data_IF_443832049692
#
_entry.id   IF_443832049692
#
_cell.length_a   1.000
_cell.length_b   1.000
_cell.length_c   1.000
_cell.angle_alpha   90.00
_cell.angle_beta   90.00
_cell.angle_gamma   90.00
#
_symmetry.space_group_name_H-M   'P 1'
#
loop_
_entity.id
_entity.type
_entity.pdbx_description
1 polymer ?
#
# COMPACT_ATOMS: atom_id res chain seq x y z
N UNK A 1 65.00 -4.36 14.15
CA UNK A 1 63.70 -3.36 15.05
C UNK A 1 63.35 -2.54 13.82
N UNK A 2 61.74 -2.85 14.12
CA UNK A 2 60.44 -2.41 13.42
C UNK A 2 60.89 -2.59 11.99
N UNK A 3 59.26 -3.58 11.98
CA UNK A 3 58.91 -3.60 10.19
C UNK A 3 57.90 -3.12 10.58
N UNK A 4 57.41 -1.85 9.63
CA UNK A 4 56.21 -1.23 9.16
C UNK A 4 55.04 -2.06 8.85
N UNK A 5 54.05 -2.34 9.43
CA UNK A 5 52.64 -2.68 8.91
C UNK A 5 51.89 -1.67 8.04
N UNK A 6 52.46 -1.94 6.87
CA UNK A 6 51.08 -0.69 6.44
C UNK A 6 49.93 -1.60 6.13
N UNK A 7 48.95 -1.29 7.14
CA UNK A 7 47.50 -1.40 7.24
C UNK A 7 46.85 -0.51 5.95
N UNK A 8 46.66 -1.04 4.56
CA UNK A 8 46.07 -0.59 3.80
C UNK A 8 44.28 -0.92 4.00
N UNK A 9 44.05 0.78 4.69
CA UNK A 9 42.43 0.96 5.02
C UNK A 9 41.78 0.47 4.13
N UNK A 10 41.07 -0.52 4.11
CA UNK A 10 39.86 -0.32 2.97
C UNK A 10 38.77 0.99 3.55
N UNK A 11 39.17 1.39 3.17
CA UNK A 11 37.13 2.63 3.35
C UNK A 11 36.55 1.72 2.25
N UNK A 12 35.83 0.72 2.96
CA UNK A 12 34.75 0.56 3.02
C UNK A 12 33.69 1.77 3.02
N UNK A 13 33.82 2.56 1.79
CA UNK A 13 32.37 3.61 1.81
C UNK A 13 31.21 2.63 2.20
N UNK A 14 30.53 2.49 2.89
CA UNK A 14 28.99 2.93 3.72
C UNK A 14 28.61 3.82 2.32
N UNK A 15 28.69 3.29 1.32
CA UNK A 15 27.37 4.35 0.76
C UNK A 15 26.05 3.69 1.53
N UNK A 16 26.12 5.03 2.19
CA UNK A 16 24.69 5.05 2.94
C UNK A 16 23.28 4.53 1.20
N UNK A 17 23.15 3.19 1.73
CA UNK A 17 21.75 2.93 0.61
C UNK A 17 20.74 4.23 0.61
N UNK A 18 20.88 4.96 0.19
CA UNK A 18 19.63 6.12 0.24
C UNK A 18 18.77 5.15 -0.86
N UNK A 19 17.55 4.58 -0.39
CA UNK A 19 16.45 4.34 -1.50
C UNK A 19 15.87 5.66 -1.61
N UNK A 20 16.19 6.34 -2.96
CA UNK A 20 15.40 6.90 -3.73
C UNK A 20 13.94 6.31 -3.87
N UNK A 21 12.73 7.15 -3.40
CA UNK A 21 11.30 6.67 -3.86
C UNK A 21 11.45 6.75 -5.17
N UNK A 22 11.23 4.81 -6.13
CA UNK A 22 10.95 5.12 -7.56
C UNK A 22 9.97 6.56 -7.69
N UNK A 23 10.49 6.79 -9.05
CA UNK A 23 9.70 7.72 -9.90
C UNK A 23 8.40 7.84 -10.03
N UNK A 24 7.74 9.16 -9.29
CA UNK A 24 6.10 8.70 -9.23
C UNK A 24 5.95 8.81 -11.14
N UNK A 25 4.49 8.10 -11.02
CA UNK A 25 4.25 7.27 -11.92
C UNK A 25 3.14 8.66 -12.77
N UNK A 26 3.00 8.75 -14.06
CA UNK A 26 2.00 9.38 -14.14
C UNK A 26 0.66 9.14 -14.83
N UNK A 27 -0.23 10.04 -14.79
CA UNK A 27 -1.91 9.44 -15.10
C UNK A 27 -1.49 9.08 -16.61
N UNK A 28 -1.19 9.69 -17.12
CA UNK A 28 -0.98 8.68 -18.57
C UNK A 28 -0.54 7.51 -19.03
N UNK A 29 0.41 6.72 -17.60
CA UNK A 29 0.29 5.49 -17.42
C UNK A 29 -0.45 4.34 -17.26
N UNK A 30 -1.14 5.04 -16.68
CA UNK A 30 -2.90 4.35 -15.75
C UNK A 30 -4.00 4.28 -16.52
N UNK A 31 -3.80 5.33 -17.12
CA UNK A 31 -4.76 5.84 -18.33
C UNK A 31 -5.13 5.36 -20.12
N UNK A 32 -3.65 5.22 -20.19
CA UNK A 32 -3.35 4.89 -21.13
C UNK A 32 -3.89 6.02 -21.93
N UNK A 33 -3.85 7.25 -21.79
CA UNK A 33 -4.31 8.52 -22.34
C UNK A 33 -6.44 8.49 -22.66
N UNK A 34 -6.54 7.63 -22.02
CA UNK A 34 -8.21 7.44 -21.55
C UNK A 34 -8.95 8.55 -20.44
N UNK A 35 -9.91 9.15 -21.63
CA UNK A 35 -10.71 10.33 -20.51
C UNK A 35 -11.68 9.39 -19.81
N UNK A 36 -11.73 9.92 -18.54
CA UNK A 36 -13.23 9.24 -17.75
C UNK A 36 -14.02 9.96 -17.85
N UNK A 37 -15.40 9.06 -18.11
CA UNK A 37 -16.30 9.62 -18.63
C UNK A 37 -17.01 10.41 -17.38
N UNK A 38 -16.52 10.63 -15.89
CA UNK A 38 -17.02 11.16 -15.48
C UNK A 38 -16.06 12.43 -14.82
N UNK A 39 -14.75 12.78 -15.41
CA UNK A 39 -13.92 13.98 -15.25
C UNK A 39 -14.81 15.12 -15.69
N UNK A 40 -15.80 15.25 -16.56
CA UNK A 40 -16.14 16.71 -16.72
C UNK A 40 -17.16 16.93 -15.79
N UNK A 41 -17.40 16.25 -14.78
CA UNK A 41 -18.11 16.55 -13.37
C UNK A 41 -17.07 17.30 -12.46
N UNK A 42 -15.88 17.01 -12.46
CA UNK A 42 -15.32 17.63 -11.41
C UNK A 42 -14.58 18.74 -11.46
N UNK A 43 -14.66 19.80 -12.42
CA UNK A 43 -14.54 21.02 -12.35
C UNK A 43 -15.56 22.10 -12.45
N UNK A 44 -17.03 21.07 -12.53
CA UNK A 44 -18.16 22.26 -11.65
C UNK A 44 -17.89 21.53 -9.85
N UNK A 45 -17.71 20.50 -9.36
CA UNK A 45 -17.73 20.27 -8.32
C UNK A 45 -16.48 21.21 -7.27
N UNK A 46 -15.61 21.44 -8.31
CA UNK A 46 -14.63 22.37 -8.18
C UNK A 46 -14.50 23.17 -7.77
N UNK A 47 -15.57 23.79 -8.47
CA UNK A 47 -16.00 25.65 -8.62
C UNK A 47 -16.27 25.80 -7.54
N UNK A 48 -17.60 24.89 -6.87
CA UNK A 48 -19.13 24.79 -5.97
C UNK A 48 -18.10 25.02 -4.27
N UNK A 49 -16.61 23.81 -4.53
CA UNK A 49 -16.36 23.83 -3.25
C UNK A 49 -15.31 24.98 -2.86
N UNK A 50 -14.93 25.93 -4.42
CA UNK A 50 -14.03 26.69 -4.20
C UNK A 50 -15.42 28.04 -4.03
N UNK A 51 -16.22 28.56 -4.34
CA UNK A 51 -16.86 29.09 -4.20
C UNK A 51 -17.88 29.29 -2.94
N UNK A 52 -17.45 28.56 -1.95
CA UNK A 52 -18.37 27.94 -0.94
C UNK A 52 -16.73 27.26 0.44
N UNK A 53 -15.82 27.87 0.16
CA UNK A 53 -15.27 27.29 1.30
C UNK A 53 -15.15 27.16 2.31
N UNK A 54 -16.59 27.56 3.78
CA UNK A 54 -16.80 26.85 4.90
C UNK A 54 -17.70 26.03 4.51
N UNK A 55 -18.50 25.45 3.39
CA UNK A 55 -19.45 24.42 3.60
C UNK A 55 -18.76 22.60 3.10
N UNK A 56 -19.02 22.24 4.48
CA UNK A 56 -18.56 21.45 4.88
C UNK A 56 -18.72 20.53 3.33
N UNK A 57 -20.02 20.25 3.39
CA UNK A 57 -20.48 19.72 1.76
C UNK A 57 -20.25 19.65 0.54
N UNK A 58 -19.53 20.70 0.19
CA UNK A 58 -18.98 21.02 -0.82
C UNK A 58 -17.67 20.66 -0.71
N UNK A 59 -16.51 20.80 0.10
CA UNK A 59 -15.26 20.22 0.22
C UNK A 59 -15.63 18.92 0.11
N UNK A 60 -16.08 18.01 0.70
CA UNK A 60 -16.40 16.54 1.17
C UNK A 60 -16.67 16.16 -0.54
N UNK A 61 -17.63 16.65 -1.11
CA UNK A 61 -18.02 15.97 -2.24
C UNK A 61 -17.04 16.03 -3.27
N UNK A 62 -16.53 17.22 -3.39
CA UNK A 62 -15.24 17.26 -4.51
C UNK A 62 -14.09 16.32 -3.81
N UNK A 63 -13.70 16.74 -2.62
CA UNK A 63 -12.91 15.80 -2.04
C UNK A 63 -13.13 14.53 -2.51
N UNK A 64 -13.94 14.39 -2.16
CA UNK A 64 -14.55 12.41 -2.58
C UNK A 64 -14.40 12.29 -4.21
N UNK A 65 -15.19 12.83 -4.93
CA UNK A 65 -14.79 12.68 -6.01
C UNK A 65 -13.71 12.72 -7.18
N UNK A 66 -12.98 13.78 -6.72
CA UNK A 66 -11.48 13.73 -7.27
C UNK A 66 -10.99 12.25 -6.85
N UNK A 67 -10.98 11.90 -5.37
CA UNK A 67 -10.37 10.27 -4.73
C UNK A 67 -11.21 9.39 -5.38
N UNK A 68 -11.84 9.16 -5.81
CA UNK A 68 -12.82 8.19 -6.44
C UNK A 68 -12.11 8.42 -8.00
N UNK A 69 -11.61 9.16 -8.60
CA UNK A 69 -10.72 9.45 -10.22
C UNK A 69 -9.39 9.04 -9.99
N UNK A 70 -9.20 9.14 -8.68
CA UNK A 70 -7.54 8.81 -8.63
C UNK A 70 -7.56 7.44 -8.44
N UNK A 71 -8.74 6.61 -7.91
CA UNK A 71 -9.00 5.04 -7.31
C UNK A 71 -9.22 4.57 -8.94
N UNK A 72 -9.90 5.03 -10.21
CA UNK A 72 -9.76 4.19 -11.11
C UNK A 72 -8.34 4.91 -11.90
N UNK A 73 -7.56 5.30 -11.56
CA UNK A 73 -6.11 5.54 -12.22
C UNK A 73 -6.31 6.91 -12.58
N UNK A 74 -7.06 7.82 -12.68
CA UNK A 74 -6.64 8.88 -12.24
C UNK A 74 -5.62 9.95 -11.56
N UNK A 75 -4.48 9.38 -11.43
CA UNK A 75 -3.45 10.00 -10.20
C UNK A 75 -3.15 11.61 -10.57
N UNK A 76 -3.16 12.00 -11.33
CA UNK A 76 -3.03 13.29 -11.27
C UNK A 76 -4.26 14.55 -10.31
N UNK A 77 -5.39 13.92 -9.98
CA UNK A 77 -6.59 13.98 -9.40
C UNK A 77 -5.75 13.92 -7.97
N UNK A 78 -4.87 13.25 -7.57
CA UNK A 78 -4.45 12.96 -5.87
C UNK A 78 -4.53 14.39 -5.31
N UNK A 79 -3.94 15.60 -5.65
CA UNK A 79 -3.50 16.65 -4.96
C UNK A 79 -4.74 17.41 -4.87
N UNK A 80 -6.04 17.66 -5.51
CA UNK A 80 -7.15 18.01 -5.70
C UNK A 80 -7.64 16.99 -4.44
N UNK A 81 -7.72 15.95 -4.57
CA UNK A 81 -8.74 15.05 -3.38
C UNK A 81 -8.22 15.12 -2.12
N UNK A 82 -6.79 15.67 -1.83
CA UNK A 82 -5.84 16.00 -0.77
C UNK A 82 -6.31 16.94 0.24
N UNK A 83 -6.73 18.17 -1.35
CA UNK A 83 -6.78 19.45 -0.81
C UNK A 83 -8.09 19.90 0.11
N UNK A 84 -9.06 19.12 -0.96
CA UNK A 84 -10.40 19.24 -0.78
C UNK A 84 -10.50 18.49 0.57
N UNK A 85 -10.52 17.20 0.86
CA UNK A 85 -10.29 16.35 1.61
C UNK A 85 -9.83 16.89 3.21
N UNK A 86 -8.66 17.68 2.89
CA UNK A 86 -7.73 18.28 4.13
C UNK A 86 -8.92 19.63 4.57
N UNK A 87 -9.41 20.44 3.62
CA UNK A 87 -10.29 20.92 3.94
C UNK A 87 -11.90 20.91 4.85
N UNK A 88 -12.13 19.95 4.04
CA UNK A 88 -13.71 18.94 4.95
C UNK A 88 -13.03 18.38 6.25
N UNK A 89 -11.75 18.57 6.31
CA UNK A 89 -11.29 17.63 7.70
C UNK A 89 -11.32 18.99 8.87
N UNK A 90 -10.30 19.99 8.58
CA UNK A 90 -10.43 21.29 8.71
C UNK A 90 -11.88 21.90 9.47
N UNK A 91 -13.42 21.71 8.79
CA UNK A 91 -14.08 21.53 9.02
C UNK A 91 -14.99 20.91 10.13
N UNK A 92 -14.48 19.25 10.31
CA UNK A 92 -14.97 18.60 10.51
C UNK A 92 -14.00 17.53 11.42
N UNK A 93 -13.28 17.99 11.89
CA UNK A 93 -11.86 17.37 12.13
C UNK A 93 -12.18 16.19 13.19
N UNK A 94 -13.06 16.11 14.17
CA UNK A 94 -13.83 14.62 15.02
C UNK A 94 -14.64 13.64 13.96
N UNK A 95 -14.94 13.94 12.70
CA UNK A 95 -15.93 13.44 11.72
C UNK A 95 -17.04 13.52 12.09
N UNK A 96 -17.83 14.52 12.76
CA UNK A 96 -19.24 13.87 13.30
C UNK A 96 -20.15 14.04 12.58
N UNK A 97 -19.84 14.90 11.30
CA UNK A 97 -20.80 14.40 10.16
C UNK A 97 -20.65 14.15 8.65
N UNK A 98 -19.17 13.91 8.47
CA UNK A 98 -18.82 12.72 7.37
C UNK A 98 -17.59 12.34 7.76
N UNK A 99 -17.43 11.09 7.49
CA UNK A 99 -15.92 10.40 7.82
C UNK A 99 -14.51 10.33 7.18
N UNK A 100 -14.63 11.81 7.13
CA UNK A 100 -13.31 12.59 6.62
C UNK A 100 -12.36 12.49 7.18
N UNK A 101 -11.98 12.45 8.43
CA UNK A 101 -10.77 11.81 8.87
C UNK A 101 -10.22 10.11 8.49
N UNK A 102 -11.24 9.72 8.55
CA UNK A 102 -10.65 8.03 8.07
C UNK A 102 -10.59 8.14 6.87
N UNK A 103 -11.46 8.42 5.92
CA UNK A 103 -11.30 8.63 4.59
C UNK A 103 -9.76 9.56 4.31
N UNK A 104 -9.46 10.52 4.34
CA UNK A 104 -8.41 11.14 4.38
C UNK A 104 -7.13 9.99 4.58
N UNK A 105 -7.00 9.79 6.20
CA UNK A 105 -6.08 8.96 6.62
C UNK A 105 -5.93 8.25 5.60
N UNK A 106 -6.79 7.75 5.39
CA UNK A 106 -6.77 5.82 4.38
C UNK A 106 -6.01 6.43 3.05
N UNK A 107 -6.35 7.63 2.69
CA UNK A 107 -6.10 8.53 1.26
C UNK A 107 -4.78 8.60 1.34
N UNK A 108 -4.37 9.27 2.22
CA UNK A 108 -2.83 9.54 2.48
C UNK A 108 -1.70 8.52 2.56
N UNK A 109 -2.60 6.98 3.26
CA UNK A 109 -1.64 5.77 2.76
C UNK A 109 -1.13 5.68 1.77
N UNK A 110 -1.84 5.83 0.66
CA UNK A 110 -1.45 5.60 -0.72
C UNK A 110 0.16 6.46 -1.45
N UNK A 111 0.20 7.36 -0.57
CA UNK A 111 0.95 8.10 -1.15
C UNK A 111 2.53 7.32 0.01
N UNK A 112 2.34 7.48 1.21
CA UNK A 112 3.65 6.72 2.05
C UNK A 112 3.78 5.29 1.72
N UNK A 113 3.04 4.74 1.12
CA UNK A 113 3.26 3.27 0.75
C UNK A 113 4.04 3.37 -0.18
N UNK A 114 4.51 4.04 -0.89
CA UNK A 114 5.34 4.74 -2.06
C UNK A 114 6.57 5.49 -1.98
N UNK A 115 6.53 5.83 -0.21
CA UNK A 115 7.98 6.80 -0.42
C UNK A 115 7.73 8.27 -0.14
N UNK A 116 6.55 8.94 -0.84
CA UNK A 116 6.14 9.58 -1.12
C UNK A 116 5.39 10.51 0.26
N UNK A 117 6.41 11.11 0.92
CA UNK A 117 6.43 11.70 2.01
C UNK A 117 5.99 13.13 2.54
N UNK A 118 5.36 13.87 1.41
CA UNK A 118 5.54 15.43 1.29
C UNK A 118 4.40 15.39 2.37
N UNK A 119 3.01 14.62 2.52
CA UNK A 119 1.93 15.19 3.38
C UNK A 119 1.84 13.77 4.79
N UNK A 120 3.47 13.73 5.49
CA UNK A 120 3.41 12.69 6.16
C UNK A 120 3.12 12.95 7.74
N UNK A 121 3.22 14.11 7.84
CA UNK A 121 3.11 15.45 8.95
C UNK A 121 1.42 15.48 9.22
N UNK A 122 0.46 15.81 7.63
CA UNK A 122 -0.90 15.71 7.94
C UNK A 122 -1.30 14.32 8.04
N UNK A 123 -0.54 13.40 7.79
CA UNK A 123 -1.31 11.74 7.67
C UNK A 123 -1.24 11.96 9.29
N UNK A 124 -0.28 11.78 9.98
CA UNK A 124 -0.05 11.58 11.66
C UNK A 124 -1.15 12.35 12.37
N UNK A 125 -1.16 14.11 11.80
CA UNK A 125 -2.20 14.68 12.06
C UNK A 125 -4.01 14.58 12.68
N UNK A 126 -3.97 13.53 11.07
CA UNK A 126 -5.47 13.21 11.11
C UNK A 126 -5.51 11.59 11.58
N UNK A 127 -4.52 11.03 11.72
CA UNK A 127 -4.82 9.69 13.16
C UNK A 127 -4.50 10.15 14.30
N UNK A 128 -3.78 11.06 14.96
CA UNK A 128 -4.38 11.70 16.16
C UNK A 128 -5.45 12.07 16.72
N UNK A 129 -6.42 12.87 15.42
CA UNK A 129 -7.55 13.72 15.91
C UNK A 129 -8.92 12.59 15.62
N UNK A 130 -8.25 11.22 14.69
CA UNK A 130 -8.71 9.88 15.22
C UNK A 130 -8.55 9.02 16.23
N UNK A 131 -7.87 8.87 17.15
CA UNK A 131 -7.49 8.50 18.20
C UNK A 131 -7.73 9.49 19.52
N UNK A 132 -8.20 10.41 19.31
CA UNK A 132 -8.28 11.24 20.47
C UNK A 132 -10.19 11.05 20.45
N UNK A 133 -10.60 10.72 19.89
CA UNK A 133 -12.22 10.11 19.72
C UNK A 133 -12.11 8.89 21.06
N UNK A 134 -13.20 9.20 22.13
CA UNK A 134 -13.10 8.08 23.14
C UNK A 134 -13.48 7.30 23.10
N UNK A 135 -14.83 7.35 22.29
CA UNK A 135 -15.57 5.94 22.13
C UNK A 135 -15.09 5.10 21.30
N UNK A 136 -13.80 5.22 20.79
CA UNK A 136 -13.08 4.07 19.59
C UNK A 136 -13.38 2.82 20.19
N UNK A 137 -13.54 1.52 19.55
CA UNK A 137 -13.66 0.46 19.86
C UNK A 137 -12.11 -0.06 19.93
N UNK A 138 -11.50 -1.20 20.41
CA UNK A 138 -9.89 -1.30 20.47
C UNK A 138 -9.53 -1.78 19.40
N UNK A 139 -10.24 -2.55 18.33
CA UNK A 139 -9.54 -3.22 17.06
C UNK A 139 -9.75 -1.86 16.01
N UNK A 140 -10.71 -0.79 16.20
CA UNK A 140 -10.10 0.36 15.43
C UNK A 140 -9.43 0.84 15.77
N UNK A 141 -8.96 0.98 17.06
CA UNK A 141 -7.84 2.19 17.99
C UNK A 141 -6.40 1.23 17.51
N UNK A 142 -6.60 0.16 17.53
CA UNK A 142 -5.80 -0.45 17.45
C UNK A 142 -4.94 -0.43 15.63
N UNK A 143 -6.19 -0.61 14.78
CA UNK A 143 -5.94 -0.27 13.22
C UNK A 143 -5.51 1.41 13.48
N UNK A 144 -5.57 2.45 14.17
CA UNK A 144 -5.49 3.96 13.68
C UNK A 144 -3.95 3.90 14.21
N UNK A 145 -3.85 2.89 15.56
CA UNK A 145 -2.48 3.02 15.85
C UNK A 145 -1.23 2.93 15.39
N UNK A 146 -1.56 1.42 14.20
CA UNK A 146 -0.91 1.17 13.90
C UNK A 146 -0.27 1.66 12.48
N UNK A 147 -1.71 2.35 12.08
CA UNK A 147 -0.94 3.39 11.04
C UNK A 147 -0.50 4.61 11.23
N UNK A 148 -0.96 5.12 12.01
CA UNK A 148 0.11 6.57 13.03
C UNK A 148 1.78 5.66 13.17
N UNK A 149 1.58 4.96 13.97
CA UNK A 149 3.35 3.99 14.17
C UNK A 149 3.92 3.97 12.89
N UNK A 150 3.27 3.36 11.76
CA UNK A 150 3.90 3.11 10.41
C UNK A 150 4.06 4.96 9.90
N UNK A 151 3.28 5.99 9.85
CA UNK A 151 3.77 6.87 9.27
C UNK A 151 4.55 7.99 10.29
N UNK A 152 4.82 7.46 11.45
CA UNK A 152 5.74 8.29 12.24
C UNK A 152 7.32 7.47 12.18
N UNK A 153 7.39 6.12 11.67
CA UNK A 153 8.44 5.29 11.37
C UNK A 153 8.77 6.33 9.95
N UNK A 154 8.11 6.16 8.89
CA UNK A 154 8.70 6.75 7.67
C UNK A 154 9.07 8.20 7.33
N UNK A 155 8.25 9.31 8.79
CA UNK A 155 8.77 10.32 8.56
C UNK A 155 9.89 10.33 9.36
N UNK A 156 10.58 9.29 10.40
CA UNK A 156 11.99 9.30 10.70
C UNK A 156 12.99 9.17 9.56
N UNK A 157 12.16 7.51 9.10
CA UNK A 157 13.21 7.48 8.01
C UNK A 157 13.73 8.12 6.62
N UNK A 158 12.50 9.13 5.82
CA UNK A 158 12.57 10.45 5.63
C UNK A 158 13.73 11.63 5.84
N UNK A 159 13.33 11.82 7.11
CA UNK A 159 14.53 12.59 7.67
C UNK A 159 16.10 11.88 8.18
N UNK A 160 16.65 11.00 7.68
CA UNK A 160 17.67 10.16 7.78
C UNK A 160 17.73 9.40 9.27
N UNK A 161 16.75 9.39 9.81
CA UNK A 161 16.81 8.81 11.16
C UNK A 161 16.84 7.27 11.42
N UNK A 162 17.44 6.32 10.78
CA UNK A 162 17.61 5.21 10.25
C UNK A 162 17.03 4.11 11.30
N UNK A 163 17.65 4.44 12.29
CA UNK A 163 18.07 3.83 13.44
C UNK A 163 16.44 4.02 14.39
N UNK A 164 16.23 5.31 14.71
CA UNK A 164 14.96 5.93 15.12
C UNK A 164 13.55 5.45 14.33
N UNK A 165 13.50 5.06 12.94
CA UNK A 165 12.55 4.49 12.11
C UNK A 165 12.18 3.32 12.38
N UNK A 166 13.32 2.25 12.55
CA UNK A 166 12.96 0.59 12.92
C UNK A 166 12.96 0.86 14.00
N UNK A 167 13.48 1.71 15.73
CA UNK A 167 12.69 0.63 16.38
C UNK A 167 11.21 1.33 16.30
N UNK A 168 10.63 2.52 15.63
CA UNK A 168 9.16 2.63 15.94
C UNK A 168 8.41 1.83 14.79
N UNK A 169 8.98 1.41 13.59
CA UNK A 169 8.58 -0.28 12.98
C UNK A 169 8.73 -1.33 13.88
N UNK A 170 9.67 -1.69 14.68
CA UNK A 170 9.51 -2.81 15.85
C UNK A 170 8.42 -2.63 16.56
N UNK A 171 8.49 -1.52 17.29
CA UNK A 171 7.04 -1.16 18.27
C UNK A 171 6.14 -1.52 17.92
N UNK A 172 5.70 -1.03 16.51
CA UNK A 172 4.52 -1.02 16.16
C UNK A 172 3.93 -2.88 15.21
N UNK A 173 5.08 -3.41 14.97
CA UNK A 173 5.33 -4.54 14.83
C UNK A 173 4.71 -5.64 16.08
N UNK A 174 5.23 -5.51 17.44
CA UNK A 174 5.03 -5.57 18.54
C UNK A 174 3.86 -5.63 19.22
N UNK A 175 3.08 -4.06 18.56
CA UNK A 175 1.59 -3.72 19.53
C UNK A 175 0.98 -4.47 18.63
N UNK A 176 0.88 -5.29 17.43
CA UNK A 176 0.24 -5.63 16.56
C UNK A 176 0.72 -7.31 16.49
N UNK A 177 1.08 -7.70 16.97
CA UNK A 177 1.72 -8.99 17.26
C UNK A 177 1.39 -9.37 18.52
N UNK A 178 1.30 -8.21 20.05
CA UNK A 178 0.74 -8.54 21.40
C UNK A 178 -0.75 -8.36 20.81
N UNK A 179 -1.77 -7.91 20.01
CA UNK A 179 -2.86 -8.05 19.80
C UNK A 179 -3.27 -9.62 19.22
N UNK A 180 -2.37 -10.06 18.21
CA UNK A 180 -3.23 -11.12 17.55
C UNK A 180 -2.37 -12.43 18.60
N UNK A 181 -1.94 -12.28 19.14
CA UNK A 181 -1.65 -13.31 20.26
C UNK A 181 -2.96 -13.23 21.29
N UNK A 182 -3.42 -11.97 21.58
CA UNK A 182 -4.62 -11.90 22.66
C UNK A 182 -5.89 -12.70 21.56
N UNK A 183 -5.74 -11.88 20.17
CA UNK A 183 -7.05 -12.07 19.65
C UNK A 183 -6.85 -12.58 18.00
N UNK A 184 -6.20 -14.07 18.12
CA UNK A 184 -5.62 -14.92 17.07
C UNK A 184 -6.85 -14.76 15.75
N UNK A 185 -7.85 -14.94 16.11
CA UNK A 185 -8.81 -14.87 14.88
C UNK A 185 -9.06 -13.76 14.47
N UNK A 186 -8.44 -12.31 14.71
CA UNK A 186 -8.75 -11.30 13.78
C UNK A 186 -8.23 -11.15 12.89
N UNK A 187 -8.39 -11.54 11.57
CA UNK A 187 -8.26 -11.65 10.01
C UNK A 187 -7.72 -10.52 9.98
N UNK A 188 -8.77 -9.48 9.82
CA UNK A 188 -8.14 -7.97 9.48
C UNK A 188 -7.15 -7.43 10.57
N UNK A 189 -6.62 -7.65 11.26
CA UNK A 189 -5.34 -7.69 12.16
C UNK A 189 -4.10 -8.07 11.52
N UNK A 190 -4.51 -9.72 11.06
CA UNK A 190 -3.34 -10.13 10.32
C UNK A 190 -3.35 -9.40 8.74
N UNK A 191 -4.15 -9.37 8.25
CA UNK A 191 -3.98 -8.49 6.80
C UNK A 191 -3.38 -7.04 7.14
N UNK A 192 -3.56 -6.31 7.80
CA UNK A 192 -2.73 -5.32 8.44
C UNK A 192 -1.29 -5.58 8.61
N UNK A 193 -0.55 -5.88 9.31
CA UNK A 193 0.44 -6.64 9.96
C UNK A 193 0.90 -7.31 8.73
N UNK A 194 0.45 -8.17 7.66
CA UNK A 194 1.07 -8.39 6.48
C UNK A 194 1.19 -7.52 5.62
N UNK A 195 0.67 -6.37 5.44
CA UNK A 195 0.63 -5.49 4.78
C UNK A 195 1.81 -4.37 5.23
N UNK A 196 1.70 -4.10 6.17
CA UNK A 196 3.09 -3.37 6.96
C UNK A 196 4.38 -4.56 6.84
N UNK A 197 4.14 -5.65 7.05
CA UNK A 197 5.68 -6.41 7.42
C UNK A 197 6.64 -6.11 5.59
N UNK A 198 5.21 -6.76 4.69
CA UNK A 198 5.96 -6.74 2.97
C UNK A 198 6.01 -5.15 3.00
N UNK A 199 5.58 -4.07 3.46
CA UNK A 199 5.94 -2.72 2.53
C UNK A 199 6.99 -2.34 3.80
N UNK A 200 7.22 -2.80 4.80
CA UNK A 200 8.51 -2.32 4.81
C UNK A 200 9.92 -3.09 5.08
N UNK A 201 9.60 -4.60 4.30
CA UNK A 201 10.31 -5.38 3.55
C UNK A 201 11.14 -4.80 2.53
N UNK A 202 10.08 -4.60 1.41
CA UNK A 202 10.58 -3.69 0.74
C UNK A 202 11.37 -1.91 0.79
N UNK A 203 10.75 -1.88 1.80
CA UNK A 203 11.48 0.43 2.42
C UNK A 203 12.39 -0.24 2.94
N UNK A 204 12.70 -0.90 3.79
CA UNK A 204 13.67 -1.14 4.57
C UNK A 204 14.72 -1.82 4.68
N UNK A 205 16.03 -2.44 4.15
CA UNK A 205 17.11 -3.73 4.23
C UNK A 205 16.79 -4.29 5.52
N UNK A 206 17.13 -3.79 6.58
CA UNK A 206 17.51 -4.23 7.80
C UNK A 206 16.05 -4.81 8.13
N UNK A 207 15.89 -6.22 8.65
CA UNK A 207 15.69 -7.05 8.99
C UNK A 207 14.43 -7.55 7.66
N UNK A 208 14.49 -7.03 6.84
CA UNK A 208 14.14 -8.04 5.16
C UNK A 208 13.29 -9.24 5.39
N UNK A 209 14.35 -10.03 5.89
CA UNK A 209 13.91 -11.58 5.73
C UNK A 209 13.29 -11.92 6.68
N UNK A 210 13.02 -11.52 7.79
CA UNK A 210 12.09 -11.23 9.02
C UNK A 210 10.97 -10.84 8.81
N UNK A 211 10.74 -9.59 8.04
CA UNK A 211 9.56 -9.53 7.42
C UNK A 211 8.81 -10.11 6.61
N UNK A 212 9.68 -10.29 5.52
CA UNK A 212 8.82 -11.01 4.66
C UNK A 212 8.66 -12.67 4.81
N UNK A 213 9.41 -12.85 6.12
CA UNK A 213 8.16 -14.41 6.64
C UNK A 213 7.56 -13.61 7.16
N UNK A 214 6.93 -13.11 8.36
CA UNK A 214 6.19 -12.37 8.96
C UNK A 214 4.83 -12.02 7.57
N UNK A 215 5.25 -11.58 7.41
CA UNK A 215 4.37 -10.88 6.10
C UNK A 215 3.84 -12.35 5.22
N UNK A 216 4.51 -13.30 4.77
CA UNK A 216 4.11 -14.72 4.41
C UNK A 216 3.11 -15.53 5.14
N UNK A 217 3.45 -15.03 6.55
CA UNK A 217 2.57 -15.92 7.85
C UNK A 217 1.50 -15.62 7.61
N UNK A 218 1.05 -14.29 7.93
CA UNK A 218 -0.02 -13.51 8.14
C UNK A 218 -0.89 -13.56 6.48
N UNK A 219 -0.40 -13.13 5.68
CA UNK A 219 -1.07 -13.57 4.31
C UNK A 219 -1.83 -14.98 4.01
N UNK A 220 -0.87 -15.93 4.22
CA UNK A 220 -1.41 -17.12 4.52
C UNK A 220 -2.61 -17.49 4.95
N UNK A 221 -2.37 -17.18 6.62
CA UNK A 221 -3.75 -16.83 7.52
C UNK A 221 -5.03 -16.34 7.16
N UNK A 222 -4.46 -15.16 6.47
CA UNK A 222 -5.28 -14.26 5.77
C UNK A 222 -6.47 -15.00 4.86
N UNK A 223 -5.33 -15.51 3.92
CA UNK A 223 -6.15 -16.54 3.10
C UNK A 223 -6.99 -17.98 3.04
N UNK A 224 -6.22 -18.09 4.05
CA UNK A 224 -7.05 -19.63 4.58
C UNK A 224 -8.09 -19.25 5.33
N UNK A 225 -8.72 -17.80 5.70
CA UNK A 225 -9.50 -17.18 6.32
C UNK A 225 -10.37 -15.93 5.65
N UNK A 226 -10.36 -16.28 4.39
CA UNK A 226 -11.09 -14.98 3.38
C UNK A 226 -12.02 -14.58 3.85
N UNK A 227 -13.24 -15.75 3.91
CA UNK A 227 -14.71 -15.04 4.13
C UNK A 227 -14.40 -14.66 6.01
N UNK A 228 -13.87 -14.57 6.66
CA UNK A 228 -13.69 -14.01 8.34
C UNK A 228 -13.26 -12.88 7.79
N UNK A 229 -12.74 -12.43 6.97
CA UNK A 229 -12.15 -11.19 6.89
C UNK A 229 -13.50 -10.20 7.05
N UNK A 230 -13.61 -8.38 7.34
CA UNK A 230 -14.71 -7.94 7.75
C UNK A 230 -15.29 -7.72 6.44
N UNK A 231 -16.58 -7.32 6.16
CA UNK A 231 -18.18 -7.48 5.05
C UNK A 231 -17.09 -6.21 3.96
N UNK A 232 -16.52 -5.05 5.22
CA UNK A 232 -15.70 -4.24 4.57
C UNK A 232 -14.72 -4.44 3.63
N UNK A 233 -13.53 -5.11 3.97
CA UNK A 233 -12.38 -5.31 3.94
C UNK A 233 -12.29 -6.37 2.63
N UNK A 234 -13.59 -7.39 2.31
CA UNK A 234 -14.03 -8.27 1.17
C UNK A 234 -14.98 -7.30 0.09
N UNK A 235 -15.45 -6.24 -0.16
CA UNK A 235 -16.51 -5.62 -0.36
C UNK A 235 -16.05 -5.32 -2.11
N UNK A 236 -16.50 -6.74 -3.07
CA UNK A 236 -15.79 -6.19 -4.25
C UNK A 236 -17.15 -4.93 -5.41
N UNK A 237 -17.46 -4.95 -4.57
CA UNK A 237 -18.70 -3.52 -4.63
C UNK A 237 -17.74 -2.78 -5.15
N UNK A 238 -16.52 -2.36 -3.83
CA UNK A 238 -15.92 -1.08 -3.57
C UNK A 238 -14.50 -1.41 -4.04
N UNK A 239 -14.37 -2.32 -4.27
CA UNK A 239 -13.11 -3.02 -4.75
C UNK A 239 -12.57 -4.39 -5.24
N UNK A 240 -12.76 -3.72 -6.65
CA UNK A 240 -13.76 -5.34 -7.07
C UNK A 240 -12.09 -6.41 -7.68
N UNK A 241 -11.38 -6.04 -7.26
CA UNK A 241 -9.87 -6.68 -7.63
C UNK A 241 -9.29 -7.39 -5.84
N UNK A 242 -9.78 -6.83 -4.79
CA UNK A 242 -9.64 -6.78 -3.81
C UNK A 242 -8.85 -8.06 -3.44
N UNK A 243 -9.53 -9.31 -3.79
CA UNK A 243 -9.06 -10.80 -3.53
C UNK A 243 -7.78 -11.42 -4.56
N UNK A 244 -7.92 -10.81 -5.45
CA UNK A 244 -6.93 -11.37 -6.79
C UNK A 244 -5.87 -10.49 -6.25
N UNK A 245 -5.39 -9.52 -5.57
CA UNK A 245 -3.92 -8.63 -5.18
C UNK A 245 -3.89 -8.93 -4.11
N UNK A 246 -4.72 -9.28 -3.01
CA UNK A 246 -4.39 -10.01 -1.69
C UNK A 246 -3.34 -11.45 -2.26
N UNK A 247 -3.91 -12.60 -2.66
CA UNK A 247 -3.46 -13.46 -3.60
C UNK A 247 -2.32 -13.21 -4.15
N UNK A 248 -1.89 -12.42 -5.23
CA UNK A 248 -1.30 -11.48 -5.87
C UNK A 248 -0.25 -11.44 -4.57
N UNK A 249 -0.27 -11.09 -3.81
CA UNK A 249 0.59 -10.40 -3.02
C UNK A 249 1.20 -11.47 -2.07
N UNK A 250 0.45 -12.06 -1.40
CA UNK A 250 0.99 -13.70 -1.00
C UNK A 250 2.00 -14.63 -1.99
N UNK A 251 1.46 -14.42 -2.97
CA UNK A 251 2.53 -15.18 -4.27
C UNK A 251 3.89 -14.85 -4.36
N UNK A 252 3.50 -13.60 -4.72
CA UNK A 252 5.18 -12.44 -4.70
C UNK A 252 5.97 -12.68 -3.34
N UNK A 253 5.45 -12.48 -2.31
CA UNK A 253 5.89 -12.81 -1.20
C UNK A 253 6.62 -14.41 -0.67
N UNK A 254 5.93 -15.29 -1.28
CA UNK A 254 6.51 -16.76 -1.32
C UNK A 254 7.12 -17.09 -2.35
N UNK A 255 7.48 -16.33 -3.40
CA UNK A 255 8.74 -16.65 -4.49
C UNK A 255 9.60 -16.08 -4.04
N UNK A 256 9.57 -14.71 -3.25
CA UNK A 256 10.82 -13.46 -2.82
C UNK A 256 11.17 -14.35 -1.65
N UNK A 257 10.39 -15.16 -0.93
CA UNK A 257 10.88 -16.06 0.17
C UNK A 257 11.58 -17.49 -0.51
N UNK A 258 11.85 -17.47 -1.56
CA UNK A 258 12.20 -19.21 -1.99
C UNK A 258 11.80 -20.36 -1.91
N UNK A 259 10.07 -19.98 -1.76
CA UNK A 259 8.68 -20.92 -1.29
C UNK A 259 8.14 -21.48 -2.81
N UNK A 260 9.01 -21.87 -3.76
CA UNK A 260 8.51 -22.29 -5.41
C UNK A 260 7.13 -22.47 -4.99
N UNK A 261 7.11 -24.11 -4.56
CA UNK A 261 6.01 -25.15 -4.96
C UNK A 261 5.07 -24.46 -4.06
N UNK A 262 4.46 -23.59 -2.90
CA UNK A 262 3.46 -22.57 -2.76
C UNK A 262 3.28 -21.55 -2.80
N UNK A 263 4.19 -20.71 -3.20
CA UNK A 263 4.30 -19.95 -4.85
C UNK A 263 3.11 -20.20 -6.00
N UNK A 264 3.54 -21.03 -6.53
CA UNK A 264 2.51 -21.62 -7.44
C UNK A 264 1.34 -22.19 -7.33
N UNK A 265 0.93 -23.04 -5.94
CA UNK A 265 -0.04 -23.42 -5.58
C UNK A 265 -0.85 -21.55 -5.48
N UNK A 266 -0.43 -20.93 -5.11
CA UNK A 266 -1.21 -19.80 -4.86
C UNK A 266 -1.15 -18.64 -6.38
N UNK A 267 -0.20 -18.94 -6.93
CA UNK A 267 -0.42 -17.84 -8.66
C UNK A 267 -2.13 -18.85 -9.64
N UNK A 268 -1.96 -20.83 -8.89
CA UNK A 268 -2.77 -21.09 -10.12
C UNK A 268 -3.91 -20.86 -8.95
N UNK A 269 -4.16 -20.65 -7.96
CA UNK A 269 -5.35 -20.10 -7.14
C UNK A 269 -5.86 -18.65 -7.79
N UNK A 270 -4.61 -17.85 -8.09
CA UNK A 270 -5.27 -16.51 -8.63
C UNK A 270 -5.75 -16.59 -9.84
N UNK A 271 -5.72 -17.35 -10.44
CA UNK A 271 -6.00 -17.81 -11.93
C UNK A 271 -7.64 -18.01 -11.83
N UNK A 272 -7.53 -19.62 -11.05
CA UNK A 272 -8.64 -19.98 -10.85
C UNK A 272 -9.77 -19.64 -9.49
N UNK A 273 -9.71 -18.52 -9.06
CA UNK A 273 -10.58 -17.69 -8.51
C UNK A 273 -11.87 -17.44 -8.99
N UNK A 274 -13.01 -18.10 -8.02
CA UNK A 274 -14.14 -17.93 -8.61
C UNK A 274 -14.91 -16.66 -8.40
N UNK A 275 -15.59 -16.44 -9.20
CA UNK A 275 -17.30 -15.37 -9.23
C UNK A 275 -15.75 -14.28 -8.81
N UNK A 276 -14.87 -13.50 -9.44
CA UNK A 276 -14.44 -12.61 -9.60
C UNK A 276 -14.88 -11.52 -10.72
N UNK A 277 -15.26 -9.87 -10.54
CA UNK A 277 -15.78 -8.91 -11.83
C UNK A 277 -14.33 -9.38 -12.90
N UNK A 278 -14.59 -9.12 -13.98
CA UNK A 278 -13.87 -8.95 -15.18
C UNK A 278 -13.06 -7.77 -15.37
N UNK A 279 -12.67 -7.24 -14.64
CA UNK A 279 -11.59 -5.59 -14.88
C UNK A 279 -10.49 -5.59 -15.58
N UNK A 280 -9.76 -4.69 -16.26
CA UNK A 280 -8.67 -4.66 -16.83
C UNK A 280 -7.60 -4.36 -15.86
N UNK A 281 -7.54 -4.57 -14.67
CA UNK A 281 -6.38 -4.72 -13.28
C UNK A 281 -6.33 -6.06 -13.31
N UNK A 282 -7.50 -6.37 -12.99
CA UNK A 282 -7.45 -8.05 -13.02
C UNK A 282 -7.00 -8.91 -14.06
N UNK A 283 -7.14 -8.74 -15.61
CA UNK A 283 -6.67 -9.30 -16.42
C UNK A 283 -5.13 -9.06 -16.15
N UNK A 284 -4.37 -7.55 -16.39
CA UNK A 284 -2.94 -7.65 -16.41
C UNK A 284 -2.59 -8.24 -14.66
N UNK A 285 -3.24 -8.59 -13.76
CA UNK A 285 -2.47 -9.17 -12.39
C UNK A 285 -2.45 -10.78 -13.02
N UNK A 286 -3.69 -11.64 -13.94
CA UNK A 286 -4.10 -12.95 -14.36
C UNK A 286 -2.62 -12.67 -14.83
N UNK A 287 -1.78 -12.39 -16.27
CA UNK A 287 -1.06 -12.26 -17.05
C UNK A 287 0.13 -11.94 -16.27
N UNK A 288 0.19 -11.60 -15.32
CA UNK A 288 1.58 -11.47 -14.68
C UNK A 288 1.96 -12.94 -13.81
N UNK A 289 0.61 -13.31 -13.39
CA UNK A 289 0.51 -15.05 -12.53
C UNK A 289 1.16 -15.86 -13.28
N UNK A 290 0.35 -15.96 -15.10
CA UNK A 290 0.59 -17.30 -15.50
C UNK A 290 1.96 -16.54 -16.62
N UNK A 291 3.05 -15.57 -16.26
CA UNK A 291 3.89 -15.28 -16.71
C UNK A 291 5.25 -15.56 -15.47
N UNK A 292 4.66 -15.68 -14.37
CA UNK A 292 5.35 -15.65 -13.27
C UNK A 292 5.29 -17.81 -13.09
N UNK A 293 4.16 -18.41 -13.48
CA UNK A 293 4.20 -19.41 -13.26
C UNK A 293 5.03 -20.28 -14.15
N UNK A 294 5.66 -19.82 -15.87
CA UNK A 294 6.20 -20.21 -16.73
C UNK A 294 7.95 -20.27 -16.49
N UNK A 295 7.90 -18.73 -15.52
CA UNK A 295 9.31 -18.80 -15.16
C UNK A 295 9.61 -18.68 -13.30
N UNK A 296 9.13 -19.82 -12.72
CA UNK A 296 9.10 -19.42 -11.10
C UNK A 296 10.60 -19.91 -10.68
N UNK A 297 11.23 -20.62 -11.41
CA UNK A 297 13.23 -20.68 -11.26
C UNK A 297 13.46 -19.35 -11.47
N UNK A 298 13.35 -18.89 -12.23
CA UNK A 298 13.82 -17.39 -12.20
C UNK A 298 14.21 -16.55 -11.13
N UNK A 299 12.58 -16.43 -11.08
CA UNK A 299 12.34 -15.34 -9.84
C UNK A 299 12.54 -15.61 -8.46
N UNK A 300 12.50 -16.87 -8.11
CA UNK A 300 12.81 -17.25 -7.00
C UNK A 300 13.90 -16.48 -5.86
N UNK A 301 13.19 -15.95 -5.33
CA UNK A 301 14.54 -15.17 -3.96
C UNK A 301 14.85 -13.90 -4.32
N UNK A 302 14.35 -13.21 -5.46
CA UNK A 302 14.35 -12.32 -6.33
C UNK A 302 13.47 -11.72 -4.99
N UNK A 303 14.35 -10.56 -4.39
CA UNK A 303 13.87 -9.56 -2.82
C UNK A 303 13.36 -8.67 -3.99
N UNK A 304 13.53 -7.98 -5.21
CA UNK A 304 13.01 -6.74 -6.30
C UNK A 304 11.36 -7.10 -6.52
N UNK A 305 10.88 -8.46 -6.02
CA UNK A 305 9.63 -8.82 -5.84
C UNK A 305 8.65 -7.68 -4.74
N UNK A 306 9.75 -7.30 -3.93
CA UNK A 306 9.08 -6.57 -2.54
C UNK A 306 9.01 -5.14 -2.93
N UNK A 307 8.18 -4.26 -2.46
CA UNK A 307 6.62 -4.41 -2.38
C UNK A 307 6.14 -5.20 -3.23
N UNK A 308 5.18 -6.06 -3.93
CA UNK A 308 4.68 -7.01 -4.71
C UNK A 308 3.84 -6.16 -5.24
N UNK A 309 3.96 -5.18 -5.02
CA UNK A 309 2.78 -3.81 -5.98
C UNK A 309 3.53 -3.19 -7.17
N UNK A 310 3.67 -3.27 -8.37
CA UNK A 310 4.32 -1.88 -9.27
C UNK A 310 4.45 -0.43 -8.87
N UNK A 311 5.81 -0.19 -8.68
CA UNK A 311 6.00 0.95 -8.08
C UNK A 311 4.87 2.23 -8.19
N UNK A 312 4.87 3.48 -7.11
CA UNK A 312 4.24 4.22 -7.77
C UNK A 312 2.83 4.19 -7.58
N UNK A 313 1.73 3.62 -6.24
CA UNK A 313 0.62 4.42 -6.17
C UNK A 313 -0.45 2.99 -6.65
N UNK A 314 0.19 2.10 -7.12
CA UNK A 314 -0.19 0.91 -8.12
C UNK A 314 -1.59 0.32 -7.07
N UNK A 315 -1.00 -0.26 -6.21
CA UNK A 315 -1.92 -1.10 -4.81
C UNK A 315 -3.98 -1.14 -4.70
N UNK A 316 -3.73 0.41 -4.20
CA UNK A 316 -5.07 0.96 -4.17
C UNK A 316 -5.58 1.30 -5.58
N UNK A 317 -5.04 1.50 -6.97
CA UNK A 317 -5.83 1.32 -7.75
C UNK A 317 -6.18 0.48 -8.59
N UNK A 318 -4.72 -0.92 -8.83
CA UNK A 318 -5.62 -2.17 -8.21
C UNK A 318 -6.74 -2.92 -7.98
N UNK A 319 -6.54 -2.45 -6.53
CA UNK A 319 -7.65 -3.11 -6.18
C UNK A 319 -9.41 -2.49 -6.52
N UNK A 320 -9.17 -1.43 -6.78
CA UNK A 320 -10.21 -0.16 -6.58
C UNK A 320 -10.40 0.06 -8.04
N UNK A 321 -9.61 -0.01 -9.11
CA UNK A 321 -10.33 0.54 -10.28
C UNK A 321 -11.07 -0.76 -11.33
N UNK A 322 -11.81 -0.26 -12.31
CA UNK A 322 -12.43 -1.46 -12.84
C UNK A 322 -11.57 -1.70 -14.40
N UNK A 323 -11.31 -0.12 -14.90
CA UNK A 323 -10.57 -0.10 -16.32
C UNK A 323 -9.52 0.88 -16.71
N UNK A 324 -8.70 1.31 -15.24
CA UNK A 324 -7.54 1.55 -15.68
C UNK A 324 -6.48 0.77 -15.86
N UNK A 325 -5.42 1.11 -16.83
CA UNK A 325 -4.47 0.39 -17.04
C UNK A 325 -2.95 0.25 -15.66
N UNK A 326 -2.81 -0.95 -15.19
CA UNK A 326 -1.62 -0.41 -14.09
C UNK A 326 -0.26 -0.77 -15.36
N UNK A 327 0.64 0.16 -14.71
CA UNK A 327 1.82 0.54 -15.54
C UNK A 327 2.68 -0.59 -14.61
N UNK A 328 2.89 -1.94 -14.83
CA UNK A 328 3.02 -3.47 -15.03
C UNK A 328 4.68 -3.14 -15.41
N UNK A 329 5.41 -2.21 -16.08
CA UNK A 329 6.77 -2.74 -16.55
C UNK A 329 7.89 -3.00 -15.93
N UNK A 330 7.72 -2.43 -14.50
CA UNK A 330 8.59 -3.07 -13.25
C UNK A 330 8.52 -4.35 -12.85
N UNK A 331 7.13 -5.13 -13.37
CA UNK A 331 6.90 -5.94 -12.29
C UNK A 331 7.64 -7.35 -13.86
N UNK A 332 8.01 -6.53 -14.84
CA UNK A 332 8.70 -8.06 -15.69
C UNK A 332 10.26 -7.70 -16.01
N UNK A 333 10.37 -8.15 -14.54
CA UNK A 333 12.44 -7.62 -14.16
C UNK A 333 12.95 -8.59 -14.76
N UNK A 334 12.57 -9.77 -15.66
CA UNK A 334 13.26 -10.57 -16.29
C UNK A 334 12.22 -10.02 -17.99
N UNK A 335 12.23 -9.23 -18.65
CA UNK A 335 11.47 -9.39 -19.83
C UNK A 335 11.92 -10.49 -20.92
N UNK A 336 13.07 -10.64 -21.35
CA UNK A 336 13.63 -11.43 -22.14
C UNK A 336 13.39 -12.85 -21.83
N UNK A 337 12.82 -13.47 -20.72
CA UNK A 337 11.71 -14.81 -20.70
C UNK A 337 10.93 -15.23 -21.31
N UNK A 338 10.48 -16.24 -21.89
CA UNK A 338 9.21 -16.48 -22.70
C UNK A 338 8.00 -15.82 -21.88
N UNK A 339 7.25 -15.43 -22.89
CA UNK A 339 5.62 -15.61 -22.84
C UNK A 339 5.60 -16.89 -23.54
N UNK A 340 4.78 -18.04 -23.39
CA UNK A 340 4.22 -19.41 -23.71
C UNK A 340 3.87 -19.06 -24.88
#
# INVERSE_FOLDING_TARGET
>A
MRRGILAAGAAASLACLTLDPPPPRSAAEFTASRELVELDRLPALRAAADAEPESLRAQWQAGMAHLRACLQGHVDQRDLAEHYLERAWRLDPHSQQVPVARTLGRFLNMRSAVLDLDRIDLQIAVYDSLLADPELDAATRLQFSGFKAAAEALRRYGRGQTLGALHDVDAMEDLLGRWLDEHPEDIDAHTMLGNFALTFAGVIPVGQRRRLQAGVRHFSTQQDHWQQLSPRARSVAMAPNVRSVFVMQLAEALLAAGEIDEAERRYRQLIELPEQPDTAPRRQILAVAEHRLANLDAYAGADELLPPWPAGVTGCVACHAREATLPTDDLWLLPELALP
#
